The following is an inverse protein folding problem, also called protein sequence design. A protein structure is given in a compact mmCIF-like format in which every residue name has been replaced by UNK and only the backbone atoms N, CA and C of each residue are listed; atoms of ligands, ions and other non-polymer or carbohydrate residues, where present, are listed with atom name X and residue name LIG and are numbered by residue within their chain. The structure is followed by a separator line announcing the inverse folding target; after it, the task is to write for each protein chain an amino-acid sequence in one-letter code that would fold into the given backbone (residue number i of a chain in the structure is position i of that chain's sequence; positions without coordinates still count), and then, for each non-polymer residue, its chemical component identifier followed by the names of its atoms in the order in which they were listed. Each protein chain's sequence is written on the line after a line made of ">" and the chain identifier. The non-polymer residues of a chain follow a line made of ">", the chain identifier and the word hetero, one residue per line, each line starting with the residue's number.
data_IF_193921574500
#
_entry.id   IF_193921574500
#
_cell.length_a   1.000
_cell.length_b   1.000
_cell.length_c   1.000
_cell.angle_alpha   90.00
_cell.angle_beta   90.00
_cell.angle_gamma   90.00
#
_symmetry.space_group_name_H-M   'P 1'
#
loop_
_entity.id
_entity.type
_entity.pdbx_description
1 polymer ?
#
# COMPACT_ATOMS: atom_id res chain seq x y z
N UNK A 1 0.88 16.56 -5.37
CA UNK A 1 0.22 17.58 -4.44
C UNK A 1 1.20 18.00 -3.64
N UNK A 2 1.39 19.06 -2.41
CA UNK A 2 2.06 19.72 -1.54
C UNK A 2 1.91 18.91 -0.36
N UNK A 3 3.09 18.63 0.78
CA UNK A 3 3.51 17.89 1.79
C UNK A 3 2.15 18.47 2.77
N UNK A 4 2.23 19.37 2.91
CA UNK A 4 0.75 19.60 4.07
C UNK A 4 -0.81 19.26 3.40
N UNK A 5 -1.33 19.14 2.24
CA UNK A 5 -2.19 18.23 1.86
C UNK A 5 -2.70 17.08 1.51
N UNK A 6 -1.04 16.80 1.62
CA UNK A 6 -0.81 14.89 1.93
C UNK A 6 -1.14 14.39 3.18
N UNK A 7 -0.56 15.60 4.45
CA UNK A 7 -1.39 14.90 5.66
C UNK A 7 -2.42 15.17 5.71
N UNK A 8 -3.04 16.22 5.40
CA UNK A 8 -4.01 16.77 5.75
C UNK A 8 -5.34 15.32 5.01
N UNK A 9 -5.16 14.67 3.69
CA UNK A 9 -5.73 13.78 3.29
C UNK A 9 -5.80 12.83 3.57
N UNK A 10 -4.53 12.28 4.41
CA UNK A 10 -4.36 11.18 5.19
C UNK A 10 -4.87 11.01 6.30
N UNK A 11 -4.75 12.34 7.28
CA UNK A 11 -5.63 12.35 8.61
C UNK A 11 -7.33 12.25 8.13
N UNK A 12 -8.01 12.52 6.94
CA UNK A 12 -9.44 12.09 6.55
C UNK A 12 -9.48 10.92 6.45
N UNK A 13 -8.36 10.21 5.66
CA UNK A 13 -8.67 8.89 5.07
C UNK A 13 -8.52 7.75 6.40
N UNK A 14 -7.83 8.35 7.46
CA UNK A 14 -7.45 7.63 8.81
C UNK A 14 -9.11 8.05 9.67
N UNK A 15 -9.75 8.69 9.64
CA UNK A 15 -10.99 9.29 9.91
C UNK A 15 -12.27 8.74 9.48
N UNK A 16 -12.60 8.16 8.22
CA UNK A 16 -12.87 7.35 7.11
C UNK A 16 -13.75 8.44 6.18
N UNK A 17 -13.05 9.82 6.29
CA UNK A 17 -13.95 10.39 5.26
C UNK A 17 -12.59 10.10 4.14
N UNK A 18 -13.37 9.50 2.99
CA UNK A 18 -12.84 9.28 2.00
C UNK A 18 -13.16 10.51 0.54
N UNK A 19 -14.22 11.94 1.18
CA UNK A 19 -14.47 13.01 0.19
C UNK A 19 -13.56 13.17 -0.80
N UNK A 20 -12.48 14.11 -0.27
CA UNK A 20 -11.45 14.66 -0.93
C UNK A 20 -10.49 13.15 -1.37
N UNK A 21 -10.16 12.29 -0.96
CA UNK A 21 -9.65 11.04 -1.88
C UNK A 21 -10.32 10.64 -3.11
N UNK A 22 -11.60 10.39 -2.94
CA UNK A 22 -12.37 10.37 -4.09
C UNK A 22 -12.51 11.32 -5.60
N UNK A 23 -12.70 12.57 -4.77
CA UNK A 23 -12.56 14.16 -5.43
C UNK A 23 -11.67 13.77 -6.40
N UNK A 24 -10.04 14.62 -5.96
CA UNK A 24 -9.09 13.83 -6.46
C UNK A 24 -8.83 12.81 -7.58
N UNK A 25 -9.39 11.82 -7.53
CA UNK A 25 -9.45 10.70 -8.46
C UNK A 25 -10.31 10.52 -9.91
N UNK A 26 -11.30 11.30 -9.20
CA UNK A 26 -12.08 11.90 -10.61
C UNK A 26 -11.97 12.88 -11.12
N UNK A 27 -11.18 14.01 -10.84
CA UNK A 27 -10.73 15.04 -11.34
C UNK A 27 -9.21 14.81 -11.81
N UNK A 28 -8.68 13.67 -11.67
CA UNK A 28 -7.50 12.99 -12.57
C UNK A 28 -8.06 11.82 -13.83
N UNK A 29 -9.63 11.95 -13.66
CA UNK A 29 -10.18 11.03 -14.97
C UNK A 29 -10.04 9.25 -14.51
N UNK A 30 -9.78 8.98 -12.98
CA UNK A 30 -9.40 7.78 -12.39
C UNK A 30 -10.75 7.71 -11.51
N UNK A 31 -11.30 6.23 -11.38
CA UNK A 31 -12.18 5.47 -10.62
C UNK A 31 -11.67 5.87 -9.33
N UNK A 32 -12.76 6.21 -8.33
CA UNK A 32 -12.37 6.70 -6.41
C UNK A 32 -11.46 5.25 -6.15
N UNK A 33 -11.00 5.00 -5.16
CA UNK A 33 -10.38 3.90 -4.73
C UNK A 33 -10.96 3.29 -3.66
N UNK A 34 -11.13 1.68 -3.63
CA UNK A 34 -11.62 1.62 -2.25
C UNK A 34 -11.00 1.29 -1.19
N UNK A 35 -11.08 2.14 -0.17
CA UNK A 35 -10.14 1.91 1.41
C UNK A 35 -10.83 1.28 2.50
N UNK A 36 -10.90 0.47 2.74
CA UNK A 36 -11.31 -0.70 3.92
C UNK A 36 -9.95 -0.61 5.42
N UNK A 37 -10.66 -0.13 6.42
CA UNK A 37 -9.61 -0.62 7.85
C UNK A 37 -10.20 -1.61 7.90
N UNK A 38 -9.50 -2.49 8.81
CA UNK A 38 -9.58 -3.71 9.65
C UNK A 38 -10.45 -4.73 9.01
N UNK A 39 -9.71 -4.94 7.78
CA UNK A 39 -10.22 -5.97 6.68
C UNK A 39 -10.57 -7.12 7.37
N UNK A 40 -11.43 -8.39 7.16
CA UNK A 40 -11.69 -9.40 7.74
C UNK A 40 -10.55 -9.97 6.14
N UNK A 41 -10.05 -11.34 6.64
CA UNK A 41 -9.99 -12.53 5.75
C UNK A 41 -10.72 -12.91 4.39
N UNK A 42 -11.94 -13.07 5.07
CA UNK A 42 -13.24 -12.89 3.71
C UNK A 42 -13.53 -11.85 2.86
N UNK A 43 -12.89 -10.32 3.21
CA UNK A 43 -13.25 -9.44 2.68
C UNK A 43 -11.87 -9.36 1.46
N UNK A 44 -10.73 -10.01 1.87
CA UNK A 44 -9.70 -10.32 0.99
C UNK A 44 -9.63 -11.03 -0.04
N UNK A 45 -9.44 -10.52 -1.68
CA UNK A 45 -9.89 -11.34 -3.04
C UNK A 45 -9.26 -12.81 -3.40
N UNK A 46 -7.97 -12.04 -2.83
CA UNK A 46 -6.60 -13.02 -2.89
C UNK A 46 -6.07 -14.35 -1.75
N UNK A 47 -5.35 -15.77 -1.61
CA UNK A 47 -5.32 -16.07 -0.79
C UNK A 47 -4.16 -15.45 0.00
N UNK A 48 -3.35 -14.62 -1.22
CA UNK A 48 -1.80 -14.10 -0.55
C UNK A 48 -2.25 -12.98 0.64
N UNK A 49 -2.96 -12.61 0.46
CA UNK A 49 -3.51 -11.25 0.97
C UNK A 49 -4.05 -12.04 2.76
N UNK A 50 -4.91 -12.44 2.62
CA UNK A 50 -5.28 -13.62 3.57
C UNK A 50 -4.68 -14.32 4.59
N UNK A 51 -3.37 -14.54 3.96
CA UNK A 51 -2.31 -14.95 4.79
C UNK A 51 -1.78 -14.46 5.69
N UNK A 52 -1.56 -12.96 4.66
CA UNK A 52 -0.39 -12.10 5.00
C UNK A 52 -1.04 -11.45 6.45
N UNK A 53 -2.52 -11.81 6.25
CA UNK A 53 -3.46 -11.09 7.42
C UNK A 53 -3.65 -11.67 8.68
N UNK A 54 -3.73 -13.01 8.35
CA UNK A 54 -3.68 -14.04 9.52
C UNK A 54 -2.35 -14.24 10.01
N UNK A 55 -1.45 -14.05 9.45
CA UNK A 55 0.32 -14.44 9.74
C UNK A 55 0.17 -12.66 11.10
N UNK A 56 0.15 -11.72 10.20
CA UNK A 56 0.42 -10.31 11.00
C UNK A 56 -0.43 -10.86 12.13
N UNK A 57 -1.98 -10.91 12.31
CA UNK A 57 -2.38 -11.09 13.50
C UNK A 57 -1.93 -12.02 14.35
N UNK A 58 -1.48 -12.96 14.24
CA UNK A 58 -0.97 -14.46 14.96
C UNK A 58 0.15 -13.44 15.54
N UNK A 59 0.96 -12.92 15.48
CA UNK A 59 1.95 -11.94 15.98
C UNK A 59 1.52 -10.61 16.61
N UNK A 60 0.56 -9.78 16.71
CA UNK A 60 0.42 -8.94 17.03
C UNK A 60 -0.10 -9.12 18.60
N UNK A 61 0.28 -8.62 19.92
CA UNK A 61 0.11 -8.25 20.96
C UNK A 61 -1.17 -7.95 21.32
N UNK A 62 -1.43 -8.11 22.79
CA UNK A 62 -2.98 -7.27 23.08
C UNK A 62 -3.44 -6.15 22.66
N UNK A 63 -2.54 -5.28 22.12
CA UNK A 63 -3.02 -4.21 21.86
C UNK A 63 -3.10 -3.71 20.20
N UNK A 64 -3.16 -4.96 19.54
CA UNK A 64 -2.52 -5.05 18.21
C UNK A 64 -2.29 -5.24 17.43
N UNK A 65 -0.61 -4.63 17.94
CA UNK A 65 0.50 -4.54 17.32
C UNK A 65 1.54 -5.32 17.02
N UNK A 66 2.11 -4.74 16.06
CA UNK A 66 3.91 -6.36 15.60
C UNK A 66 4.60 -5.86 15.69
N UNK A 67 6.08 -5.95 16.41
CA UNK A 67 7.17 -5.41 16.35
C UNK A 67 7.98 -5.64 14.94
N UNK A 68 8.36 -4.62 14.35
CA UNK A 68 9.06 -5.15 12.71
C UNK A 68 10.24 -6.11 12.83
N UNK A 69 10.50 -6.28 14.09
CA UNK A 69 12.19 -7.12 14.22
C UNK A 69 10.92 -9.35 14.68
N UNK A 70 9.77 -9.23 14.43
CA UNK A 70 9.07 -10.11 14.30
C UNK A 70 8.45 -10.51 13.19
N UNK A 71 8.65 -9.82 12.15
CA UNK A 71 8.67 -10.19 10.78
C UNK A 71 9.57 -10.88 10.29
N UNK A 72 9.49 -12.53 10.03
CA UNK A 72 9.96 -13.43 9.72
C UNK A 72 9.65 -13.99 7.94
N UNK A 73 10.73 -13.09 7.30
CA UNK A 73 10.43 -13.67 5.93
C UNK A 73 9.98 -14.96 5.05
N UNK A 74 10.94 -15.91 5.91
CA UNK A 74 10.53 -17.48 6.13
C UNK A 74 9.18 -18.09 6.24
N UNK A 75 8.98 -17.22 7.28
CA UNK A 75 7.37 -17.43 7.85
C UNK A 75 6.33 -16.83 6.57
N UNK A 76 6.83 -16.46 5.68
CA UNK A 76 5.52 -15.86 4.43
C UNK A 76 5.57 -16.10 3.10
N UNK A 77 6.18 -17.07 3.02
CA UNK A 77 6.66 -17.93 1.91
C UNK A 77 5.36 -18.39 0.95
N UNK A 78 3.99 -18.28 1.24
CA UNK A 78 3.11 -18.14 0.14
C UNK A 78 3.11 -16.82 -0.34
N UNK A 79 3.05 -16.36 0.41
CA UNK A 79 2.93 -14.68 -0.05
C UNK A 79 4.35 -13.71 -0.85
N UNK A 80 5.28 -14.24 -0.45
CA UNK A 80 6.27 -13.53 -0.41
C UNK A 80 7.03 -12.92 -1.93
N UNK A 81 6.78 -13.36 -3.07
CA UNK A 81 6.69 -12.84 -4.65
C UNK A 81 5.48 -11.53 -4.51
N UNK A 82 4.25 -11.06 -3.76
CA UNK A 82 3.69 -9.92 -3.36
C UNK A 82 4.00 -8.97 -1.91
N UNK A 83 4.91 -9.45 -1.48
CA UNK A 83 5.29 -8.44 -0.60
C UNK A 83 6.16 -7.19 -0.81
N UNK A 84 5.80 -6.22 -0.53
CA UNK A 84 6.61 -5.21 -0.33
C UNK A 84 6.96 -4.90 1.28
N UNK A 85 8.29 -4.47 1.74
CA UNK A 85 8.76 -4.08 2.91
C UNK A 85 9.00 -2.64 2.45
N UNK A 86 8.40 -1.48 3.55
CA UNK A 86 8.42 -0.69 3.27
C UNK A 86 9.23 0.53 4.67
N UNK A 87 10.55 1.04 4.78
CA UNK A 87 10.88 1.55 5.77
C UNK A 87 9.94 2.85 6.03
N UNK A 88 9.72 3.58 7.16
CA UNK A 88 9.03 4.84 7.53
C UNK A 88 10.73 5.82 7.36
N UNK A 89 10.16 7.01 7.03
CA UNK A 89 11.59 7.92 6.75
C UNK A 89 10.87 9.47 7.28
N UNK A 90 11.90 9.73 8.40
CA UNK A 90 11.69 10.84 8.90
C UNK A 90 10.00 11.08 9.41
N UNK A 91 9.40 10.18 9.96
CA UNK A 91 8.18 10.17 10.30
C UNK A 91 7.13 10.32 9.45
N UNK A 92 7.34 9.94 7.87
CA UNK A 92 6.55 9.79 7.09
C UNK A 92 6.79 10.92 6.12
N UNK A 93 8.06 11.76 6.20
CA UNK A 93 7.90 12.75 5.00
C UNK A 93 8.31 11.85 3.35
N UNK A 94 9.04 10.85 3.77
CA UNK A 94 9.23 9.35 2.71
C UNK A 94 9.44 8.18 3.03
N UNK A 95 9.07 7.39 2.31
CA UNK A 95 9.24 5.52 2.71
C UNK A 95 10.84 5.22 1.80
N UNK A 96 10.92 4.08 2.49
CA UNK A 96 12.47 3.40 1.26
C UNK A 96 11.90 2.11 1.11
N UNK A 97 11.90 1.65 -0.05
CA UNK A 97 11.31 0.10 -0.26
C UNK A 97 12.82 -0.68 -0.22
N UNK A 98 12.34 -1.72 1.12
CA UNK A 98 13.78 -2.76 1.57
C UNK A 98 13.63 -4.19 0.83
N UNK A 99 12.11 -4.46 0.34
CA UNK A 99 11.85 -5.75 -0.46
C UNK A 99 10.97 -5.48 -1.16
N UNK A 100 11.13 -5.96 -2.64
CA UNK A 100 10.22 -5.52 -3.29
C UNK A 100 9.90 -6.99 -3.95
N UNK A 101 8.52 -7.86 -4.00
CA UNK A 101 7.97 -9.16 -4.37
C UNK A 101 8.38 -9.34 -6.03
N UNK A 102 9.54 -10.48 -6.38
CA UNK A 102 9.24 -10.80 -7.60
C UNK A 102 7.61 -10.78 -8.13
N UNK A 103 6.89 -11.14 -7.91
CA UNK A 103 5.88 -11.06 -8.70
C UNK A 103 5.27 -9.85 -8.80
N UNK A 104 5.48 -9.00 -8.26
CA UNK A 104 4.96 -7.70 -8.23
C UNK A 104 6.00 -7.18 -9.47
N UNK A 105 7.48 -7.34 -9.23
CA UNK A 105 8.00 -6.44 -10.48
C UNK A 105 8.15 -7.37 -11.94
N UNK A 106 7.63 -8.15 -12.06
CA UNK A 106 7.28 -9.02 -13.38
C UNK A 106 6.10 -8.83 -14.10
N UNK A 107 4.64 -8.11 -12.84
CA UNK A 107 3.70 -7.59 -13.56
C UNK A 107 4.10 -5.78 -13.93
N UNK A 108 5.15 -4.59 -13.04
CA UNK A 108 5.04 -3.76 -14.06
C UNK A 108 6.38 -3.28 -14.09
N UNK A 109 7.27 -4.39 -14.62
CA UNK A 109 8.51 -4.76 -15.43
C UNK A 109 9.37 -3.66 -15.09
N UNK A 110 9.05 -2.84 -13.28
CA UNK A 110 10.14 -2.30 -12.89
C UNK A 110 10.45 -2.85 -11.05
N UNK A 111 11.60 -2.93 -10.99
CA UNK A 111 12.33 -2.91 -9.58
C UNK A 111 12.47 -1.97 -8.82
N UNK A 112 12.36 -1.37 -7.80
CA UNK A 112 11.84 -0.32 -7.17
C UNK A 112 12.60 -0.52 -5.69
N UNK A 113 13.37 -1.70 -5.75
CA UNK A 113 13.85 -2.33 -4.41
C UNK A 113 15.11 -0.96 -3.93
N UNK A 114 15.38 -0.90 -2.80
CA UNK A 114 16.34 0.06 -2.35
C UNK A 114 16.15 1.77 -2.57
N UNK A 115 14.99 2.04 -3.29
CA UNK A 115 14.96 3.68 -3.54
C UNK A 115 13.61 4.02 -2.62
N UNK A 116 13.46 5.33 -2.50
CA UNK A 116 12.57 6.16 -1.63
C UNK A 116 11.20 5.93 -2.76
N UNK A 117 10.22 6.22 -2.11
CA UNK A 117 8.89 6.41 -3.20
C UNK A 117 9.14 7.52 -3.58
N UNK A 118 9.67 8.34 -3.52
CA UNK A 118 9.88 9.70 -4.30
C UNK A 118 10.83 9.72 -5.54
N UNK A 119 11.06 8.50 -5.30
CA UNK A 119 12.83 8.29 -6.17
C UNK A 119 12.01 7.19 -7.06
N UNK A 120 10.58 6.79 -7.26
CA UNK A 120 10.46 6.13 -8.29
C UNK A 120 9.60 6.45 -9.39
N UNK A 121 9.61 5.83 -10.65
CA UNK A 121 8.93 6.33 -12.16
C UNK A 121 7.14 6.98 -11.87
N UNK A 122 6.63 6.37 -10.63
CA UNK A 122 5.24 6.88 -10.32
C UNK A 122 5.09 8.19 -9.96
N UNK A 123 3.99 8.61 -10.80
CA UNK A 123 3.85 10.25 -10.74
C UNK A 123 2.30 10.39 -10.30
N UNK A 124 1.67 11.87 -9.95
CA UNK A 124 0.31 12.27 -10.20
C UNK A 124 -0.27 11.66 -9.11
N UNK A 125 -1.65 10.68 -9.68
CA UNK A 125 -3.03 11.22 -8.41
C UNK A 125 -2.45 9.73 -7.87
N UNK A 126 -1.24 8.72 -8.48
CA UNK A 126 -1.19 7.46 -8.36
C UNK A 126 -0.14 7.66 -6.71
N UNK A 127 0.77 8.70 -7.06
CA UNK A 127 1.93 8.92 -6.12
C UNK A 127 1.44 9.83 -4.78
N UNK A 128 0.34 10.93 -4.79
CA UNK A 128 -0.50 11.36 -4.28
C UNK A 128 -1.39 10.16 -3.23
N UNK A 129 -1.73 9.28 -3.81
CA UNK A 129 -2.42 8.29 -3.70
C UNK A 129 -1.96 7.59 -2.53
N UNK A 130 -0.39 7.17 -2.96
CA UNK A 130 0.41 6.29 -2.01
C UNK A 130 0.93 7.05 -0.69
N UNK A 131 1.37 7.75 -1.06
CA UNK A 131 1.72 9.07 0.69
C UNK A 131 0.57 9.06 1.21
N UNK A 132 -0.89 9.53 0.87
CA UNK A 132 -2.07 9.59 1.90
C UNK A 132 -2.37 8.07 2.79
N UNK A 133 -2.65 7.13 1.86
CA UNK A 133 -2.45 5.93 2.26
C UNK A 133 -1.27 5.23 3.46
N UNK A 134 -0.11 5.43 2.83
CA UNK A 134 1.13 5.21 3.79
C UNK A 134 0.87 6.02 5.31
N UNK A 135 0.80 7.18 5.03
CA UNK A 135 0.26 8.32 5.92
C UNK A 135 -0.83 7.70 7.00
N UNK A 136 -2.00 7.65 5.97
CA UNK A 136 -2.69 7.22 7.19
C UNK A 136 -2.98 6.37 7.75
N UNK A 137 -1.61 5.18 7.80
CA UNK A 137 -1.47 3.66 8.38
C UNK A 137 -0.73 4.39 9.98
N UNK A 138 0.34 5.45 9.44
CA UNK A 138 0.98 5.95 10.72
C UNK A 138 0.11 6.61 11.60
N UNK A 139 -0.98 7.58 10.96
CA UNK A 139 -1.88 8.10 11.82
C UNK A 139 -2.88 7.04 12.89
N UNK A 140 -3.31 5.91 11.82
CA UNK A 140 -4.23 4.71 12.31
C UNK A 140 -3.81 3.53 12.10
N UNK A 141 -2.19 2.69 13.33
CA UNK A 141 -1.81 2.18 13.24
C UNK A 141 -2.88 0.69 13.20
N UNK A 142 -3.18 0.32 12.11
CA UNK A 142 -4.44 -0.90 11.93
C UNK A 142 -4.36 -1.17 10.86
N UNK A 143 -4.11 -2.51 10.32
CA UNK A 143 -4.69 -2.77 8.59
C UNK A 143 -5.25 -2.13 8.08
N UNK A 144 -4.67 -1.87 6.74
CA UNK A 144 -5.49 -1.17 5.91
C UNK A 144 -5.37 -1.75 4.74
N UNK A 145 -6.81 -2.06 3.71
CA UNK A 145 -6.96 -2.79 2.39
C UNK A 145 -7.50 -1.51 1.36
N UNK A 146 -7.04 -1.55 -0.06
CA UNK A 146 -7.33 -0.34 -0.93
C UNK A 146 -7.53 -1.32 -2.29
N UNK A 147 -8.29 -1.27 -2.61
CA UNK A 147 -8.05 -1.31 -4.31
C UNK A 147 -8.14 0.01 -5.20
N UNK A 148 -7.16 -0.08 -6.20
CA UNK A 148 -7.46 1.12 -7.09
C UNK A 148 -6.75 0.57 -8.53
N UNK A 149 -7.64 1.37 -9.37
CA UNK A 149 -6.81 1.01 -10.67
C UNK A 149 -5.88 1.76 -11.04
N UNK A 150 -5.23 1.22 -11.62
CA UNK A 150 -4.49 1.77 -12.48
C UNK A 150 -4.47 3.18 -13.96
N UNK A 151 -3.37 3.89 -13.78
CA UNK A 151 -3.38 4.10 -15.14
C UNK A 151 -3.59 3.99 -16.54
N UNK A 152 -4.34 4.53 -17.35
CA UNK A 152 -4.52 3.36 -18.44
C UNK A 152 -3.53 3.13 -19.46
N UNK A 153 -2.18 3.40 -18.93
CA UNK A 153 -1.15 2.85 -19.72
C UNK A 153 -0.48 1.67 -19.03
N UNK A 154 -0.85 1.22 -17.79
CA UNK A 154 -0.10 0.20 -16.96
C UNK A 154 -1.54 -1.25 -16.89
N UNK A 155 -0.70 -2.25 -17.87
CA UNK A 155 -1.31 -3.42 -18.10
C UNK A 155 -2.15 -4.22 -16.71
N UNK A 156 -2.71 -3.89 -15.92
CA UNK A 156 -3.66 -4.55 -14.76
C UNK A 156 -4.65 -3.63 -14.92
N UNK A 157 -5.77 -3.78 -14.55
CA UNK A 157 -6.83 -3.74 -14.28
C UNK A 157 -7.07 -2.91 -12.69
N UNK A 158 -6.43 -3.83 -11.64
CA UNK A 158 -6.69 -3.40 -10.75
C UNK A 158 -6.07 -3.78 -9.87
N UNK A 159 -5.25 -3.23 -8.69
CA UNK A 159 -4.72 -3.29 -7.66
C UNK A 159 -5.01 -3.47 -6.51
N UNK A 160 -4.85 -4.68 -5.33
CA UNK A 160 -5.19 -4.62 -4.19
C UNK A 160 -4.11 -4.98 -3.24
N UNK A 161 -3.89 -4.17 -2.25
CA UNK A 161 -3.05 -3.31 -1.01
C UNK A 161 -3.61 -3.82 0.20
N UNK A 162 -2.83 -4.83 0.90
CA UNK A 162 -2.75 -4.77 1.84
C UNK A 162 -1.68 -4.01 2.73
N UNK A 163 -1.96 -3.28 3.68
CA UNK A 163 -1.16 -2.38 4.17
C UNK A 163 -0.82 -3.14 6.14
N UNK A 164 -0.25 -3.15 6.55
CA UNK A 164 0.35 -3.87 7.92
C UNK A 164 0.84 -3.00 9.05
N UNK A 165 0.60 -2.09 10.02
CA UNK A 165 2.03 -1.59 10.34
C UNK A 165 2.41 -2.37 11.10
N UNK A 166 4.02 -1.85 11.59
CA UNK A 166 4.96 -2.39 12.32
C UNK A 166 5.89 -1.48 12.72
N UNK A 167 5.23 -2.02 14.25
CA UNK A 167 6.11 -0.88 15.53
C UNK A 167 7.38 -1.00 15.46
N UNK A 168 8.62 -0.20 15.68
CA UNK A 168 9.69 0.09 16.52
C UNK A 168 9.71 -0.04 17.93
N UNK A 169 11.23 -0.35 18.28
CA UNK A 169 11.22 -0.28 20.07
C UNK A 169 10.95 1.08 20.55
N UNK A 170 10.19 2.57 19.61
CA UNK A 170 9.94 3.13 20.57
C UNK A 170 8.38 3.54 20.27
N UNK A 171 7.73 2.59 19.72
CA UNK A 171 6.74 2.49 19.98
C UNK A 171 5.68 2.93 18.78
N UNK A 172 6.78 3.53 17.72
CA UNK A 172 5.55 4.18 16.53
C UNK A 172 5.90 3.10 15.54
N UNK A 173 5.23 3.52 14.57
CA UNK A 173 5.21 3.04 13.26
C UNK A 173 6.37 2.98 12.73
N UNK A 174 7.67 2.23 12.54
CA UNK A 174 8.88 2.46 11.69
C UNK A 174 8.79 1.98 10.34
N UNK A 175 7.91 0.99 10.14
CA UNK A 175 7.96 -0.02 8.75
C UNK A 175 6.38 -0.35 8.39
N UNK A 176 6.29 -0.83 7.35
CA UNK A 176 4.82 -1.17 7.22
C UNK A 176 4.84 -2.66 6.14
N UNK A 177 4.38 -3.16 6.81
CA UNK A 177 4.46 -5.20 5.54
C UNK A 177 3.50 -4.55 4.71
N UNK A 178 3.88 -4.76 3.46
CA UNK A 178 2.35 -4.59 2.56
C UNK A 178 2.19 -5.85 1.33
N UNK A 179 1.31 -6.53 1.76
CA UNK A 179 0.83 -7.16 0.47
C UNK A 179 0.32 -6.75 -0.95
N UNK A 180 0.74 -6.91 -2.00
CA UNK A 180 0.68 -5.89 -3.30
C UNK A 180 0.03 -7.20 -4.55
N UNK A 181 -0.76 -7.38 -4.74
CA UNK A 181 -1.60 -8.42 -5.66
C UNK A 181 -2.12 -7.69 -6.97
N UNK A 182 -1.79 -8.15 -8.24
CA UNK A 182 -2.14 -7.49 -9.35
C UNK A 182 -3.72 -7.99 -9.51
N UNK A 183 -4.82 -6.97 -9.82
CA UNK A 183 -6.08 -8.20 -10.68
C UNK A 183 -5.58 -8.45 -11.77
N UNK A 184 -6.60 -8.76 -12.70
CA UNK A 184 -6.89 -9.53 -13.90
C UNK A 184 -5.60 -8.10 -14.76
N UNK A 185 -4.93 -9.02 -15.74
CA UNK A 185 -4.61 -8.02 -17.05
C UNK A 185 -5.56 -7.62 -17.65
N UNK A 186 -5.18 -6.76 -18.44
CA UNK A 186 -5.28 -5.61 -19.25
C UNK A 186 -4.55 -5.29 -20.55
N UNK A 187 -4.96 -5.40 -21.76
CA UNK A 187 -4.19 -4.52 -22.79
C UNK A 187 -3.74 -2.94 -22.45
N UNK A 188 -2.35 -2.35 -21.90
CA UNK A 188 -2.09 -1.03 -22.17
C UNK A 188 -2.64 0.30 -23.06
N UNK A 189 -3.48 0.98 -22.50
CA UNK A 189 -3.98 1.78 -23.61
C UNK A 189 -2.90 3.13 -24.02
N UNK A 190 -1.86 3.15 -24.59
CA UNK A 190 -1.03 4.31 -25.08
C UNK A 190 -1.72 5.70 -25.09
N UNK A 191 -1.23 7.08 -25.02
CA UNK A 191 -2.01 8.15 -25.77
C UNK A 191 -1.62 7.99 -27.18
N UNK A 192 -2.65 8.26 -28.29
CA UNK A 192 -2.92 8.22 -29.26
C UNK A 192 -3.20 6.90 -29.86
N UNK A 193 -3.45 5.44 -29.65
CA UNK A 193 -3.77 4.65 -30.53
C UNK A 193 -5.42 4.60 -29.73
N UNK A 194 -6.23 4.77 -30.93
CA UNK A 194 -7.52 4.32 -31.89
C UNK A 194 -6.99 3.22 -32.50
#
# INVERSE_FOLDING_TARGET
>A
MSDSASWDLADQIAKENFSQLNQLHIDNGVSPPKVVWQPRGRDLQHEQLQFLLAYWKNLSDGDGRVAADEIDPLNMWPALGFVILVDVVEGGEDFRVRVYGSAIAQSVDVDVTGKLISETPWQGVVMDFFYAVYRAVLIRPEPLYTEHEPPADVGVKLWHRLMLPLGGADGKICRVLVGNVPGEWRKPVKDGED
#
